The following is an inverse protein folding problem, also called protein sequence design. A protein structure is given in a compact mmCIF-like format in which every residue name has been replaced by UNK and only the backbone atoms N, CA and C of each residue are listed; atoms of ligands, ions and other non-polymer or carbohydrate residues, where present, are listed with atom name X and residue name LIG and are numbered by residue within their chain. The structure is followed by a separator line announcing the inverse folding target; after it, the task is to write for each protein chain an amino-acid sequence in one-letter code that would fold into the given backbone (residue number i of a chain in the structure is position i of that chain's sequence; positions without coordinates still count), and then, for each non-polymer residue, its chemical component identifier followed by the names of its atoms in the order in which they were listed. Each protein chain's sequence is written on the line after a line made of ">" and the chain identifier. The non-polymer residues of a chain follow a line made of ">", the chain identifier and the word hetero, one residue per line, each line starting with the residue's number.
data_IF_555190858321
#
_entry.id   IF_555190858321
#
_cell.length_a   1.000
_cell.length_b   1.000
_cell.length_c   1.000
_cell.angle_alpha   90.00
_cell.angle_beta   90.00
_cell.angle_gamma   90.00
#
_symmetry.space_group_name_H-M   'P 1'
#
loop_
_entity.id
_entity.type
_entity.pdbx_description
1 polymer ?
#
# COMPACT_ATOMS: atom_id res chain seq x y z
N UNK A 1 36.64 -37.78 61.09
CA UNK A 1 35.94 -36.42 60.38
C UNK A 1 36.24 -36.33 58.62
N UNK A 2 35.21 -36.70 58.40
CA UNK A 2 35.24 -36.59 56.58
C UNK A 2 34.21 -35.59 55.77
N UNK A 3 34.95 -34.65 55.24
CA UNK A 3 34.65 -33.48 54.75
C UNK A 3 34.19 -33.94 53.14
N UNK A 4 32.96 -34.22 52.95
CA UNK A 4 32.34 -34.74 51.75
C UNK A 4 32.14 -33.08 50.61
N UNK A 5 33.26 -33.75 49.48
CA UNK A 5 32.96 -32.27 48.58
C UNK A 5 32.18 -32.60 47.69
N UNK A 6 31.24 -31.49 47.60
CA UNK A 6 29.88 -31.45 46.41
C UNK A 6 30.57 -30.90 45.24
N UNK A 7 30.54 -31.99 43.97
CA UNK A 7 30.65 -31.03 43.00
C UNK A 7 29.84 -30.99 42.03
N UNK A 8 29.31 -29.27 41.87
CA UNK A 8 27.97 -28.85 41.10
C UNK A 8 28.69 -29.06 39.95
N UNK A 9 27.72 -29.72 39.21
CA UNK A 9 28.53 -29.76 37.85
C UNK A 9 27.09 -28.81 36.85
N UNK A 10 27.24 -27.74 36.49
CA UNK A 10 26.78 -26.65 35.60
C UNK A 10 26.56 -27.43 34.03
N UNK A 11 25.46 -27.96 34.35
CA UNK A 11 24.81 -28.15 32.76
C UNK A 11 25.09 -26.88 31.82
N UNK A 12 25.56 -27.13 30.81
CA UNK A 12 25.40 -25.81 30.11
C UNK A 12 23.98 -26.10 28.90
N UNK A 13 23.21 -25.74 29.03
CA UNK A 13 21.93 -25.58 27.93
C UNK A 13 22.19 -25.16 26.87
N UNK A 14 22.32 -26.05 25.94
CA UNK A 14 22.56 -25.61 24.65
C UNK A 14 21.04 -25.19 23.69
N UNK A 15 20.83 -24.15 23.91
CA UNK A 15 19.47 -23.72 24.01
C UNK A 15 19.23 -23.65 22.20
N UNK A 16 19.14 -24.62 21.26
CA UNK A 16 18.73 -24.07 19.81
C UNK A 16 17.96 -23.03 19.65
N UNK A 17 18.85 -22.02 18.66
CA UNK A 17 18.35 -20.95 18.23
C UNK A 17 17.78 -21.56 16.93
N UNK A 18 16.49 -21.84 17.03
CA UNK A 18 15.31 -21.72 16.31
C UNK A 18 15.40 -20.64 15.21
N UNK A 19 16.07 -20.88 14.05
CA UNK A 19 16.40 -20.43 12.70
C UNK A 19 14.99 -20.08 12.31
N UNK A 20 14.71 -18.92 12.07
CA UNK A 20 13.51 -18.54 11.69
C UNK A 20 13.63 -18.87 9.53
N UNK A 21 13.38 -19.44 9.45
CA UNK A 21 13.51 -19.58 7.87
C UNK A 21 12.54 -18.36 7.29
N UNK A 22 13.14 -17.44 6.94
CA UNK A 22 12.96 -15.87 6.60
C UNK A 22 12.12 -16.35 4.90
N UNK A 23 11.33 -17.70 4.87
CA UNK A 23 10.51 -18.04 3.90
C UNK A 23 10.01 -16.94 2.87
N UNK A 24 9.76 -16.48 1.92
CA UNK A 24 9.07 -15.60 0.86
C UNK A 24 7.31 -15.62 1.82
N UNK A 25 6.35 -14.59 2.31
CA UNK A 25 5.21 -14.53 2.73
C UNK A 25 4.61 -13.57 1.72
N UNK A 26 3.55 -13.98 1.40
CA UNK A 26 2.61 -13.14 0.69
C UNK A 26 2.22 -11.59 2.59
N UNK A 27 2.55 -10.87 1.93
CA UNK A 27 2.69 -8.96 2.41
C UNK A 27 1.00 -8.81 2.71
N UNK A 28 0.21 -8.39 3.28
CA UNK A 28 -1.00 -7.62 3.61
C UNK A 28 -0.55 -6.26 4.30
N UNK A 29 -1.19 -4.61 3.49
CA UNK A 29 -1.58 -3.81 4.32
C UNK A 29 -2.37 -3.40 3.77
N UNK A 30 -3.20 -2.66 5.16
CA UNK A 30 -4.05 -1.76 5.11
C UNK A 30 -4.03 -0.20 5.86
N UNK A 31 -4.15 0.61 5.06
CA UNK A 31 -4.39 2.17 5.10
C UNK A 31 -5.76 2.45 4.62
N UNK A 32 -5.96 3.71 6.13
CA UNK A 32 -7.36 4.29 5.65
C UNK A 32 -7.43 5.62 6.18
N UNK A 33 -8.31 6.51 5.70
CA UNK A 33 -8.70 7.69 6.57
C UNK A 33 -9.70 8.58 6.65
N UNK A 34 -9.99 8.70 7.59
CA UNK A 34 -11.99 9.89 7.64
C UNK A 34 -11.38 10.51 6.84
N UNK A 35 -12.64 11.46 6.11
CA UNK A 35 -12.86 12.31 5.50
C UNK A 35 -14.06 12.92 5.44
N UNK A 36 -14.16 14.01 5.80
CA UNK A 36 -15.23 15.23 5.95
C UNK A 36 -15.88 15.58 4.81
N UNK A 37 -16.22 14.38 3.61
CA UNK A 37 -16.72 14.98 2.73
C UNK A 37 -18.15 14.12 2.06
N UNK A 38 -18.97 13.27 1.26
CA UNK A 38 -19.66 12.52 1.36
C UNK A 38 -18.95 11.37 0.34
N UNK A 39 -19.86 10.33 0.60
CA UNK A 39 -18.56 8.76 -0.14
C UNK A 39 -18.95 9.59 -1.82
N UNK A 40 -20.21 10.05 -2.12
CA UNK A 40 -20.19 10.13 -3.92
C UNK A 40 -19.41 10.75 -4.43
N UNK A 41 -18.94 12.04 -3.59
CA UNK A 41 -17.74 13.38 -3.34
C UNK A 41 -16.25 12.28 -3.72
N UNK A 42 -16.30 12.14 -3.00
CA UNK A 42 -14.80 11.22 -2.82
C UNK A 42 -14.87 9.99 -3.71
N UNK A 43 -15.87 9.43 -3.76
CA UNK A 43 -15.26 8.17 -5.11
C UNK A 43 -15.37 8.83 -6.64
N UNK A 44 -15.83 10.13 -7.05
CA UNK A 44 -15.68 11.21 -8.05
C UNK A 44 -14.42 11.50 -8.20
N UNK A 45 -13.63 11.55 -6.93
CA UNK A 45 -12.58 12.10 -7.27
C UNK A 45 -11.36 10.87 -7.21
N UNK A 46 -11.49 9.61 -7.16
CA UNK A 46 -10.66 8.30 -7.32
C UNK A 46 -11.25 7.35 -8.16
N UNK A 47 -12.56 7.17 -9.12
CA UNK A 47 -13.21 6.39 -9.60
C UNK A 47 -12.33 5.98 -11.05
N UNK A 48 -12.09 7.45 -11.17
CA UNK A 48 -11.24 7.22 -12.99
C UNK A 48 -9.99 6.95 -12.60
N UNK A 49 -9.33 6.25 -13.10
CA UNK A 49 -8.00 5.02 -12.91
C UNK A 49 -6.93 6.07 -13.35
N UNK A 50 -6.84 6.91 -13.93
CA UNK A 50 -5.91 8.18 -14.12
C UNK A 50 -6.11 9.36 -13.07
N UNK A 51 -6.98 9.28 -12.80
CA UNK A 51 -7.59 10.50 -11.84
C UNK A 51 -6.40 10.46 -10.49
N UNK A 52 -5.57 9.37 -10.28
CA UNK A 52 -4.70 9.28 -8.97
C UNK A 52 -3.35 10.35 -9.32
N UNK A 53 -3.16 10.79 -10.36
CA UNK A 53 -2.52 12.23 -10.47
C UNK A 53 -2.88 13.50 -10.24
N UNK A 54 -3.90 13.42 -10.27
CA UNK A 54 -4.72 14.42 -9.32
C UNK A 54 -4.63 14.90 -7.95
N UNK A 55 -4.68 13.66 -7.31
CA UNK A 55 -4.64 13.36 -5.60
C UNK A 55 -3.27 12.96 -5.46
N UNK A 56 -2.62 12.28 -5.39
CA UNK A 56 -1.43 11.59 -5.37
C UNK A 56 0.10 12.37 -5.66
N UNK A 57 0.20 12.96 -4.95
CA UNK A 57 1.58 13.77 -4.52
C UNK A 57 2.49 13.18 -5.33
N UNK A 58 3.04 11.92 -5.18
CA UNK A 58 3.78 11.69 -5.86
C UNK A 58 3.69 10.97 -7.38
N UNK A 59 2.24 11.24 -8.12
CA UNK A 59 2.46 11.26 -9.50
C UNK A 59 2.44 12.26 -9.89
N UNK A 60 3.48 12.48 -11.36
CA UNK A 60 3.74 13.61 -12.08
C UNK A 60 2.72 13.41 -13.20
N UNK A 61 2.36 11.88 -13.87
CA UNK A 61 1.90 11.97 -15.16
C UNK A 61 1.25 10.78 -14.82
N UNK A 62 -0.43 10.59 -15.51
CA UNK A 62 -0.49 9.17 -15.86
C UNK A 62 -1.43 9.34 -16.92
N UNK A 63 -0.84 7.90 -17.62
CA UNK A 63 -1.84 8.06 -19.15
C UNK A 63 -2.31 6.64 -19.15
N UNK A 64 -3.61 6.73 -19.33
CA UNK A 64 -4.05 5.38 -19.28
C UNK A 64 -5.51 4.80 -20.74
N UNK A 65 -5.66 3.51 -20.95
CA UNK A 65 -5.91 2.91 -22.34
C UNK A 65 -7.24 2.05 -21.31
N UNK A 66 -8.55 2.21 -22.43
CA UNK A 66 -9.78 1.24 -21.80
C UNK A 66 -10.42 1.67 -20.65
N UNK A 67 -10.49 3.15 -19.97
CA UNK A 67 -11.35 3.59 -19.23
C UNK A 67 -10.90 3.23 -17.57
N UNK A 68 -12.20 3.26 -17.00
CA UNK A 68 -11.73 2.56 -15.78
C UNK A 68 -13.35 1.34 -15.45
N UNK A 69 -12.93 0.57 -16.26
CA UNK A 69 -13.12 -0.89 -16.38
C UNK A 69 -12.16 -1.93 -16.25
N UNK A 70 -12.60 -3.55 -16.05
CA UNK A 70 -11.53 -4.36 -16.05
C UNK A 70 -10.62 -4.54 -17.27
N UNK A 71 -9.45 -4.49 -16.90
CA UNK A 71 -8.62 -5.12 -18.22
C UNK A 71 -8.01 -3.88 -18.68
N UNK A 72 -8.80 -2.29 -18.10
CA UNK A 72 -7.67 -1.19 -18.47
C UNK A 72 -6.80 -0.90 -17.60
N UNK A 73 -5.66 -0.30 -18.57
CA UNK A 73 -4.23 -0.22 -18.11
C UNK A 73 -3.92 1.38 -17.77
N UNK A 74 -3.49 1.44 -16.88
CA UNK A 74 -2.50 2.51 -16.53
C UNK A 74 -0.88 2.83 -16.64
N UNK A 75 -0.43 3.75 -17.20
CA UNK A 75 1.19 4.07 -16.79
C UNK A 75 1.03 5.59 -16.45
N UNK A 76 2.14 5.04 -14.99
CA UNK A 76 2.06 6.08 -14.04
C UNK A 76 3.40 6.52 -14.16
N UNK A 77 3.49 8.36 -14.38
CA UNK A 77 5.14 8.34 -14.16
C UNK A 77 5.27 9.24 -12.80
N UNK A 78 6.58 8.83 -11.76
CA UNK A 78 6.70 9.49 -10.88
C UNK A 78 7.29 11.14 -10.58
N UNK A 79 7.42 11.58 -9.83
CA UNK A 79 7.76 12.84 -9.74
C UNK A 79 9.03 12.81 -8.45
N UNK A 80 10.20 10.99 -9.13
CA UNK A 80 11.22 11.08 -8.91
C UNK A 80 12.49 11.42 -10.33
N UNK A 81 13.36 11.64 -9.57
CA UNK A 81 14.62 11.59 -10.98
C UNK A 81 14.88 10.71 -11.41
N UNK A 82 14.93 10.52 -12.95
CA UNK A 82 14.93 9.85 -13.99
C UNK A 82 13.29 9.25 -14.22
N UNK A 83 12.23 10.38 -13.67
CA UNK A 83 10.83 9.90 -13.94
C UNK A 83 10.59 8.98 -14.40
N UNK A 84 10.56 7.38 -13.15
CA UNK A 84 10.44 6.57 -12.97
C UNK A 84 8.52 5.99 -13.37
N UNK A 85 8.46 4.46 -14.29
CA UNK A 85 7.32 4.07 -14.52
C UNK A 85 6.86 2.94 -13.92
N UNK A 86 5.25 2.84 -13.72
CA UNK A 86 5.04 1.75 -12.80
C UNK A 86 3.73 1.64 -14.15
N UNK A 87 3.77 0.55 -14.19
CA UNK A 87 2.41 0.11 -15.62
C UNK A 87 1.34 -0.60 -14.37
N UNK A 88 0.22 -0.86 -14.66
CA UNK A 88 -0.94 -0.94 -14.16
C UNK A 88 -1.99 -1.57 -14.71
N UNK A 89 -3.10 -2.62 -14.26
CA UNK A 89 -3.87 -2.91 -15.07
C UNK A 89 -5.29 -2.94 -13.77
N UNK A 90 -6.44 -2.97 -13.81
CA UNK A 90 -7.40 -2.85 -13.79
C UNK A 90 -7.84 -4.14 -13.56
N UNK A 91 -8.14 -4.74 -12.40
CA UNK A 91 -9.07 -5.95 -12.35
C UNK A 91 -10.24 -6.34 -12.28
N UNK A 92 -10.63 -5.48 -11.75
CA UNK A 92 -12.27 -5.54 -10.86
C UNK A 92 -12.25 -3.77 -10.35
N UNK A 93 -13.76 -3.63 -11.27
CA UNK A 93 -14.66 -2.07 -11.11
C UNK A 93 -15.86 -1.94 -10.74
N UNK A 94 -16.33 -1.46 -9.10
CA UNK A 94 -17.63 -1.48 -9.09
C UNK A 94 -18.47 -0.14 -8.33
N UNK A 95 -18.85 0.46 -9.48
CA UNK A 95 -19.56 1.89 -9.41
C UNK A 95 -20.10 1.90 -7.73
N UNK A 96 -21.09 0.68 -8.06
CA UNK A 96 -22.19 0.83 -6.68
C UNK A 96 -21.25 0.56 -5.42
N UNK A 97 -20.64 -0.38 -5.38
CA UNK A 97 -19.85 -0.74 -4.19
C UNK A 97 -18.86 0.67 -4.03
N UNK A 98 -18.52 1.33 -4.85
CA UNK A 98 -17.65 2.47 -4.32
C UNK A 98 -16.11 2.03 -4.86
N UNK A 99 -15.83 1.01 -5.26
CA UNK A 99 -14.35 -0.05 -5.31
C UNK A 99 -14.11 -0.35 -6.67
N UNK A 100 -12.65 -0.45 -6.36
CA UNK A 100 -12.20 -0.84 -7.87
C UNK A 100 -10.72 -1.65 -7.48
N UNK A 101 -10.27 -2.42 -8.11
CA UNK A 101 -8.91 -3.35 -7.88
C UNK A 101 -8.26 -3.29 -8.73
N UNK A 102 -6.58 -3.12 -8.53
CA UNK A 102 -6.02 -3.13 -9.71
C UNK A 102 -4.46 -4.37 -9.27
N UNK A 103 -3.78 -4.36 -10.23
CA UNK A 103 -2.51 -4.63 -10.15
C UNK A 103 -1.21 -4.32 -10.95
N UNK A 104 0.11 -4.56 -10.24
CA UNK A 104 0.96 -3.57 -10.57
C UNK A 104 1.67 -5.11 -12.06
N UNK A 105 2.03 -4.15 -13.29
CA UNK A 105 2.33 -5.16 -14.46
C UNK A 105 3.78 -5.01 -14.55
N UNK A 106 4.72 -3.99 -13.90
CA UNK A 106 5.91 -3.73 -14.11
C UNK A 106 6.13 -2.48 -13.49
N UNK A 107 7.76 -2.54 -12.78
CA UNK A 107 8.00 -1.38 -11.77
C UNK A 107 9.61 -2.23 -11.49
N UNK A 108 10.22 -1.30 -11.45
CA UNK A 108 11.46 -1.38 -10.95
C UNK A 108 11.71 -1.58 -9.60
N UNK A 109 12.41 -2.50 -9.05
CA UNK A 109 12.52 -2.65 -7.62
C UNK A 109 13.05 -1.72 -6.73
N UNK A 110 14.23 -0.94 -7.40
CA UNK A 110 14.70 0.03 -7.09
C UNK A 110 13.88 1.41 -6.37
N UNK A 111 12.58 1.20 -7.67
CA UNK A 111 11.70 2.25 -7.44
C UNK A 111 10.68 1.77 -6.24
N UNK A 112 10.26 0.88 -6.41
CA UNK A 112 8.90 0.01 -5.53
C UNK A 112 9.55 -1.54 -4.68
N UNK A 113 9.98 -1.76 -4.18
CA UNK A 113 10.87 -3.33 -4.01
C UNK A 113 9.48 -4.37 -3.85
N UNK A 114 8.73 -4.82 -4.46
CA UNK A 114 7.78 -5.28 -4.67
C UNK A 114 7.21 -6.10 -5.70
N UNK A 115 6.71 -7.32 -5.25
CA UNK A 115 6.17 -8.50 -7.08
C UNK A 115 4.77 -8.77 -6.13
N UNK A 116 4.32 -9.24 -7.75
CA UNK A 116 3.01 -9.76 -7.85
C UNK A 116 2.45 -8.78 -6.53
N UNK A 117 1.96 -7.71 -6.69
CA UNK A 117 1.73 -6.58 -6.31
C UNK A 117 0.36 -6.88 -6.59
N UNK A 118 -1.11 -6.87 -5.96
CA UNK A 118 -2.60 -6.03 -5.73
C UNK A 118 -2.78 -5.53 -4.94
N UNK A 119 -4.21 -3.93 -5.42
CA UNK A 119 -4.33 -4.00 -4.26
C UNK A 119 -5.99 -3.44 -4.45
N UNK A 120 -6.57 -2.98 -3.52
CA UNK A 120 -8.06 -2.09 -4.07
C UNK A 120 -8.09 -1.10 -2.79
N UNK A 121 -9.02 -0.10 -3.75
CA UNK A 121 -9.71 0.92 -2.93
C UNK A 121 -10.77 0.79 -2.67
N UNK A 122 -11.50 1.26 -1.53
CA UNK A 122 -13.22 1.26 -1.27
C UNK A 122 -13.34 2.63 -0.68
N UNK A 123 -14.45 3.41 -1.26
CA UNK A 123 -15.25 4.74 -0.22
C UNK A 123 -16.06 3.41 0.59
N UNK A 124 -16.28 4.54 1.92
CA UNK A 124 -17.66 3.84 2.65
C UNK A 124 -18.35 4.49 3.52
N UNK A 125 -19.34 4.78 3.52
CA UNK A 125 -19.56 6.18 4.42
C UNK A 125 -19.26 6.00 6.17
N UNK A 126 -18.92 7.04 6.72
CA UNK A 126 -18.91 7.10 8.39
C UNK A 126 -20.24 7.38 9.09
N UNK A 127 -20.44 7.05 10.08
CA UNK A 127 -21.87 7.73 10.91
C UNK A 127 -21.68 9.28 11.23
N UNK A 128 -20.63 9.84 10.52
CA UNK A 128 -20.91 11.34 10.85
C UNK A 128 -21.59 11.94 9.36
N UNK A 129 -21.93 11.32 7.97
CA UNK A 129 -22.02 12.05 7.38
C UNK A 129 -21.07 12.33 6.25
N UNK A 130 -19.68 11.80 6.29
CA UNK A 130 -18.23 11.54 5.84
C UNK A 130 -17.70 10.05 4.94
N UNK A 131 -16.68 10.19 4.89
CA UNK A 131 -16.57 8.69 4.38
C UNK A 131 -15.58 8.36 5.37
N UNK A 132 -15.39 7.60 4.43
CA UNK A 132 -14.01 6.64 4.87
C UNK A 132 -13.31 5.81 3.69
N UNK A 133 -12.71 6.04 3.18
CA UNK A 133 -11.26 5.55 2.07
C UNK A 133 -10.24 5.05 3.01
N UNK A 134 -10.59 3.63 2.16
CA UNK A 134 -9.81 2.09 2.70
C UNK A 134 -8.59 2.09 1.25
N UNK A 135 -7.43 1.95 1.16
CA UNK A 135 -6.57 0.79 0.52
C UNK A 135 -6.02 -0.28 1.07
N UNK A 136 -6.11 -0.91 0.41
CA UNK A 136 -5.34 -2.34 1.10
C UNK A 136 -4.66 -3.33 0.06
N UNK A 137 -3.85 -3.54 0.73
CA UNK A 137 -2.53 -4.08 -0.58
C UNK A 137 -2.51 -5.46 -0.34
N UNK A 138 -1.77 -6.28 -1.25
CA UNK A 138 -1.15 -7.48 -1.22
C UNK A 138 -0.06 -7.77 -2.36
N UNK A 139 0.65 -8.01 -1.53
CA UNK A 139 2.34 -7.96 -2.09
C UNK A 139 3.41 -9.28 -1.85
N UNK A 140 4.56 -9.41 -2.53
CA UNK A 140 5.58 -10.01 -1.74
C UNK A 140 7.29 -8.64 -2.00
N UNK A 141 7.63 -8.87 -1.12
CA UNK A 141 9.07 -8.61 -1.00
C UNK A 141 9.53 -8.85 -2.67
N UNK A 142 10.38 -7.90 -2.94
CA UNK A 142 11.58 -7.28 -3.87
C UNK A 142 12.24 -8.48 -4.35
N UNK A 143 12.94 -9.40 -3.27
CA UNK A 143 13.42 -10.36 -3.23
C UNK A 143 13.10 -11.67 -3.05
N UNK A 144 12.70 -12.52 -3.74
CA UNK A 144 12.11 -13.59 -3.84
C UNK A 144 12.63 -14.76 -2.77
N UNK A 145 14.28 -15.19 -3.06
CA UNK A 145 14.75 -15.84 -2.15
C UNK A 145 15.15 -15.62 -0.70
N UNK A 146 15.48 -16.46 0.00
CA UNK A 146 16.45 -16.59 1.27
C UNK A 146 16.59 -15.47 1.73
N UNK A 147 17.07 -14.97 2.41
CA UNK A 147 18.40 -14.01 3.10
C UNK A 147 18.28 -12.49 1.72
N UNK A 148 17.27 -12.02 1.78
CA UNK A 148 16.88 -10.46 0.67
C UNK A 148 17.64 -9.48 1.67
N UNK A 149 18.66 -8.67 0.43
CA UNK A 149 19.15 -7.68 0.80
C UNK A 149 18.27 -7.26 1.59
N UNK A 150 18.86 -5.99 2.15
CA UNK A 150 18.07 -4.97 2.96
C UNK A 150 17.04 -4.27 2.55
N UNK A 151 17.31 -3.75 1.14
CA UNK A 151 16.61 -3.38 0.35
C UNK A 151 15.62 -3.72 0.28
N UNK A 152 15.43 -4.99 -0.11
CA UNK A 152 14.38 -5.94 -0.52
C UNK A 152 14.04 -6.91 0.04
N UNK A 153 13.83 -6.73 1.35
CA UNK A 153 13.29 -7.63 2.42
C UNK A 153 11.64 -7.31 2.56
N UNK A 154 10.98 -7.94 3.40
CA UNK A 154 9.38 -7.25 3.91
C UNK A 154 9.90 -5.73 4.61
N UNK A 155 10.76 -5.89 5.08
CA UNK A 155 10.46 -4.25 5.76
C UNK A 155 10.49 -3.03 4.87
N UNK A 156 11.18 -3.33 3.82
CA UNK A 156 11.70 -1.89 2.70
C UNK A 156 10.34 -2.09 1.94
N UNK A 157 9.86 -3.44 1.49
CA UNK A 157 8.21 -3.70 0.90
C UNK A 157 7.42 -2.62 1.71
N UNK A 158 7.19 -2.98 2.98
CA UNK A 158 6.15 -2.80 4.09
C UNK A 158 6.21 -1.26 3.89
N UNK A 159 7.23 -0.38 4.05
CA UNK A 159 7.85 1.23 4.67
C UNK A 159 7.72 1.27 2.91
N UNK A 160 7.84 1.50 1.82
CA UNK A 160 7.56 1.74 0.54
C UNK A 160 6.54 1.83 0.44
N UNK A 161 5.24 0.55 0.16
CA UNK A 161 3.96 0.74 0.34
C UNK A 161 3.29 1.95 0.93
N UNK A 162 3.75 1.33 2.66
CA UNK A 162 2.73 2.27 3.77
C UNK A 162 3.17 3.67 3.12
N UNK A 163 4.54 4.15 2.99
CA UNK A 163 4.34 5.74 2.32
C UNK A 163 3.61 5.84 1.07
N UNK A 164 3.58 5.29 0.20
CA UNK A 164 2.88 5.62 -0.86
C UNK A 164 1.55 5.67 -0.32
N UNK A 165 0.95 4.73 0.37
CA UNK A 165 -0.80 4.68 0.82
C UNK A 165 -0.73 6.26 1.89
N UNK A 166 -0.38 6.38 2.61
CA UNK A 166 -0.43 7.19 3.55
C UNK A 166 0.05 8.81 3.36
N UNK A 167 1.03 8.97 2.23
CA UNK A 167 0.79 10.34 1.28
C UNK A 167 -0.36 10.80 0.50
N UNK A 168 -0.56 9.18 -0.04
CA UNK A 168 -1.37 9.11 -1.00
C UNK A 168 -3.20 9.78 -0.44
N UNK A 169 -3.24 9.02 0.51
CA UNK A 169 -4.75 9.05 1.33
C UNK A 169 -4.62 10.38 2.04
N UNK A 170 -3.38 10.94 2.76
CA UNK A 170 -3.61 12.49 3.52
C UNK A 170 -3.50 13.70 2.57
N UNK A 171 -3.08 13.46 1.16
CA UNK A 171 -3.29 14.40 0.22
C UNK A 171 -4.37 14.81 -0.08
N UNK A 172 -5.47 13.16 -0.28
CA UNK A 172 -6.78 12.80 -1.30
C UNK A 172 -6.98 13.97 0.08
N UNK A 173 -7.41 13.37 1.40
CA UNK A 173 -8.59 13.98 2.34
C UNK A 173 -7.99 15.30 2.31
N UNK A 174 -7.42 16.07 2.00
CA UNK A 174 -6.93 17.61 2.29
C UNK A 174 -7.73 18.10 0.68
N UNK A 175 -7.46 17.76 0.15
CA UNK A 175 -8.13 17.90 -1.50
C UNK A 175 -10.04 17.56 -1.43
N UNK A 176 -10.48 17.23 -0.64
CA UNK A 176 -11.54 16.93 -0.72
C UNK A 176 -12.48 17.54 0.47
N UNK A 177 -11.74 18.10 1.55
CA UNK A 177 -12.59 18.68 2.41
C UNK A 177 -11.77 19.95 2.03
N UNK A 178 -10.91 21.14 1.45
CA UNK A 178 -10.94 22.12 0.86
C UNK A 178 -12.13 22.05 -0.40
N UNK A 179 -12.83 21.58 -0.68
CA UNK A 179 -13.78 21.53 -1.61
C UNK A 179 -14.87 21.31 -1.22
N UNK A 180 -15.04 21.67 0.07
CA UNK A 180 -16.45 21.01 0.90
C UNK A 180 -16.30 22.36 1.54
N UNK A 181 -15.51 23.35 1.73
CA UNK A 181 -15.60 24.57 2.94
C UNK A 181 -16.04 25.94 1.91
N UNK A 182 -16.51 25.70 0.33
CA UNK A 182 -16.98 27.01 -0.21
C UNK A 182 -18.27 27.00 -0.36
N UNK A 183 -19.10 25.99 0.29
CA UNK A 183 -20.81 25.86 0.36
C UNK A 183 -21.45 26.82 1.88
N UNK A 184 -20.67 27.27 2.56
CA UNK A 184 -21.31 27.48 3.99
C UNK A 184 -21.43 29.21 3.79
N UNK A 185 -21.08 29.73 2.87
CA UNK A 185 -21.62 31.36 3.35
C UNK A 185 -22.36 31.71 2.04
N UNK A 186 -23.59 31.53 2.95
CA UNK A 186 -24.95 32.53 2.81
C UNK A 186 -25.69 32.59 3.84
#
# INVERSE_FOLDING_TARGET
>A
MSKLLRLCSWGLIVVPALGFADGLSRLKLTEQTEIKAPPAKVWEMIKDFCSISKWHPAIANCVSEGGSAAGAKRVLTLKQEGNPRIDEEMLTYDETAMTFKYKIKKVDLKVLPVTSYSAFMTVKPNDQGGSIVFWNGGFYRGYPNNNPPPELNDQAAIKAVTGIYQSGLANLKKLAEANGVVRGGR
#
